data_IF_474335551358
#
_entry.id   IF_474335551358
#
_cell.length_a   1.000
_cell.length_b   1.000
_cell.length_c   1.000
_cell.angle_alpha   90.00
_cell.angle_beta   90.00
_cell.angle_gamma   90.00
#
_symmetry.space_group_name_H-M   'P 1'
#
loop_
_entity.id
_entity.type
_entity.pdbx_description
1 polymer ?
#
# COMPACT_ATOMS: atom_id res chain seq x y z
N UNK A 1 14.52 -66.20 -10.02
CA UNK A 1 14.05 -64.96 -9.48
C UNK A 1 12.68 -64.36 -10.36
N UNK A 2 11.43 -64.41 -9.01
CA UNK A 2 10.55 -63.83 -9.34
C UNK A 2 10.47 -62.53 -9.47
N UNK A 3 9.91 -61.58 -10.36
CA UNK A 3 9.92 -60.02 -10.57
C UNK A 3 8.78 -60.34 -9.90
N UNK A 4 8.03 -59.61 -8.93
CA UNK A 4 7.29 -58.65 -8.56
C UNK A 4 7.20 -57.51 -9.01
N UNK A 5 5.96 -57.70 -10.43
CA UNK A 5 5.01 -56.43 -11.00
C UNK A 5 4.03 -55.98 -9.78
N UNK A 6 4.81 -54.45 -9.15
CA UNK A 6 3.84 -53.58 -8.80
C UNK A 6 2.56 -53.28 -9.48
N UNK A 7 1.18 -53.48 -9.33
CA UNK A 7 0.02 -53.62 -9.56
C UNK A 7 0.01 -51.99 -9.91
N UNK A 8 -0.31 -51.36 -10.82
CA UNK A 8 -0.09 -50.06 -11.24
C UNK A 8 -1.48 -49.46 -11.28
N UNK A 9 -1.99 -49.34 -9.38
CA UNK A 9 -3.49 -48.75 -9.36
C UNK A 9 -3.49 -47.04 -9.88
N UNK A 10 -4.22 -47.29 -11.20
CA UNK A 10 -4.97 -45.87 -12.03
C UNK A 10 -5.89 -45.32 -10.66
N UNK A 11 -5.91 -44.14 -11.24
CA UNK A 11 -7.31 -43.11 -10.59
C UNK A 11 -8.38 -43.56 -10.99
N UNK A 12 -9.30 -43.70 -10.20
CA UNK A 12 -10.79 -43.72 -10.83
C UNK A 12 -10.91 -42.23 -11.34
N UNK A 13 -12.26 -42.53 -12.22
CA UNK A 13 -12.43 -41.00 -12.50
C UNK A 13 -13.58 -40.78 -11.67
N UNK A 14 -14.18 -41.56 -10.79
CA UNK A 14 -15.00 -40.77 -9.72
C UNK A 14 -14.06 -40.53 -8.75
N UNK A 15 -12.65 -40.45 -8.03
CA UNK A 15 -12.29 -39.99 -7.67
C UNK A 15 -12.14 -38.44 -7.87
N UNK A 16 -11.38 -38.39 -9.11
CA UNK A 16 -11.10 -37.04 -9.43
C UNK A 16 -12.55 -36.15 -9.49
N UNK A 17 -13.58 -36.84 -9.87
CA UNK A 17 -14.50 -35.69 -10.28
C UNK A 17 -14.84 -35.21 -8.57
N UNK A 18 -14.48 -36.15 -7.71
CA UNK A 18 -15.35 -35.70 -6.22
C UNK A 18 -14.11 -34.62 -5.32
N UNK A 19 -12.91 -34.92 -5.78
CA UNK A 19 -11.78 -33.82 -5.43
C UNK A 19 -11.91 -32.49 -6.58
N UNK A 20 -12.58 -32.23 -7.25
CA UNK A 20 -13.01 -30.90 -7.99
C UNK A 20 -13.80 -30.54 -7.16
N UNK A 21 -15.12 -31.55 -7.30
CA UNK A 21 -16.04 -31.10 -6.88
C UNK A 21 -15.50 -30.21 -5.43
N UNK A 22 -15.01 -30.82 -4.03
CA UNK A 22 -14.79 -30.15 -3.16
C UNK A 22 -13.83 -28.92 -3.19
N UNK A 23 -12.91 -29.10 -4.32
CA UNK A 23 -12.06 -27.55 -4.07
C UNK A 23 -12.77 -26.38 -4.87
N UNK A 24 -13.62 -26.77 -5.33
CA UNK A 24 -14.77 -25.73 -6.23
C UNK A 24 -15.41 -24.97 -5.08
N UNK A 25 -15.89 -26.01 -4.37
CA UNK A 25 -17.07 -25.22 -3.04
C UNK A 25 -15.67 -24.90 -1.86
N UNK A 26 -14.76 -25.22 -1.82
CA UNK A 26 -13.45 -23.97 -1.04
C UNK A 26 -13.03 -22.99 -1.66
N UNK A 27 -12.87 -22.94 -2.81
CA UNK A 27 -12.71 -22.12 -3.60
C UNK A 27 -13.64 -20.36 -3.70
N UNK A 28 -14.83 -21.07 -3.28
CA UNK A 28 -16.32 -19.81 -3.85
C UNK A 28 -16.36 -19.32 -2.38
N UNK A 29 -15.54 -19.75 -0.82
CA UNK A 29 -15.06 -19.32 0.44
C UNK A 29 -13.98 -18.72 0.29
N UNK A 30 -13.28 -19.12 -0.20
CA UNK A 30 -11.57 -18.58 -0.13
C UNK A 30 -11.46 -17.14 -0.51
N UNK A 31 -12.06 -17.27 -2.14
CA UNK A 31 -11.81 -15.81 -2.74
C UNK A 31 -12.47 -14.76 -2.04
N UNK A 32 -13.12 -14.36 -1.43
CA UNK A 32 -13.80 -13.20 -1.07
C UNK A 32 -13.03 -12.56 0.26
N UNK A 33 -12.63 -13.85 0.93
CA UNK A 33 -11.91 -13.59 2.48
C UNK A 33 -10.58 -12.69 2.24
N UNK A 34 -9.83 -13.50 1.00
CA UNK A 34 -8.42 -12.87 0.33
C UNK A 34 -8.62 -11.63 0.03
N UNK A 35 -9.10 -11.16 -0.42
CA UNK A 35 -9.15 -9.69 -1.16
C UNK A 35 -8.85 -8.73 -0.05
N UNK A 36 -9.76 -8.62 1.36
CA UNK A 36 -9.78 -8.29 2.56
C UNK A 36 -8.22 -8.19 2.97
N UNK A 37 -7.66 -9.33 3.16
CA UNK A 37 -6.68 -9.30 3.66
C UNK A 37 -5.39 -8.65 2.48
N UNK A 38 -5.76 -8.93 1.38
CA UNK A 38 -4.85 -8.43 0.56
C UNK A 38 -4.60 -6.59 0.45
N UNK A 39 -5.88 -6.49 0.38
CA UNK A 39 -5.96 -4.73 1.04
C UNK A 39 -5.01 -4.64 2.59
N UNK A 40 -5.57 -4.84 3.54
CA UNK A 40 -5.07 -4.47 4.71
C UNK A 40 -3.44 -5.01 4.77
N UNK A 41 -2.79 -5.71 3.98
CA UNK A 41 -1.14 -5.51 3.10
C UNK A 41 -0.83 -4.38 2.57
N UNK A 42 -1.45 -4.38 1.60
CA UNK A 42 -1.37 -2.81 0.69
C UNK A 42 -1.38 -1.69 1.90
N UNK A 43 -2.20 -1.10 2.89
CA UNK A 43 -2.57 -0.18 3.24
C UNK A 43 -1.28 -0.65 4.49
N UNK A 44 -1.16 -1.51 5.02
CA UNK A 44 -0.19 -1.99 6.10
C UNK A 44 1.46 -1.01 5.30
N UNK A 45 2.06 -1.73 4.12
CA UNK A 45 3.02 -2.13 3.55
C UNK A 45 3.23 -0.26 2.89
N UNK A 46 2.12 0.69 2.75
CA UNK A 46 2.19 2.08 2.48
C UNK A 46 2.31 2.80 3.72
N UNK A 47 1.73 2.78 4.67
CA UNK A 47 2.19 2.78 6.05
C UNK A 47 3.53 2.92 6.32
N UNK A 48 4.14 1.96 6.45
CA UNK A 48 5.29 1.31 6.80
C UNK A 48 6.50 2.13 5.77
N UNK A 49 5.88 2.28 4.73
CA UNK A 49 6.89 3.08 3.37
C UNK A 49 6.91 4.63 3.65
N UNK A 50 5.66 5.33 3.77
CA UNK A 50 5.69 6.53 4.60
C UNK A 50 6.41 6.63 5.87
N UNK A 51 6.66 6.30 6.65
CA UNK A 51 7.42 6.36 8.10
C UNK A 51 8.95 6.11 7.71
N UNK A 52 9.04 4.65 6.93
CA UNK A 52 10.52 4.88 6.55
C UNK A 52 11.47 6.31 5.49
N UNK A 53 10.21 6.55 4.68
CA UNK A 53 10.39 7.99 3.71
C UNK A 53 11.29 8.68 5.35
N UNK A 54 10.00 9.30 6.08
CA UNK A 54 10.22 10.43 6.96
C UNK A 54 11.48 9.98 7.80
N UNK A 55 11.89 8.31 7.97
CA UNK A 55 13.24 8.39 8.95
C UNK A 55 14.30 9.02 8.15
N UNK A 56 14.14 8.03 6.64
CA UNK A 56 15.34 8.56 6.08
C UNK A 56 15.73 10.25 6.02
N UNK A 57 14.39 11.05 5.34
CA UNK A 57 14.24 12.51 5.63
C UNK A 57 15.05 13.06 6.85
N UNK A 58 14.95 12.72 8.04
CA UNK A 58 15.49 13.05 8.97
C UNK A 58 16.82 12.90 9.49
N UNK A 59 17.43 11.60 9.03
CA UNK A 59 18.76 10.95 9.01
C UNK A 59 19.62 12.13 7.76
N UNK A 60 19.08 12.56 6.62
CA UNK A 60 19.42 13.30 5.75
C UNK A 60 19.72 14.66 5.90
N UNK A 61 19.01 15.36 6.63
CA UNK A 61 18.78 16.62 7.80
C UNK A 61 19.89 16.96 8.59
N UNK A 62 20.02 15.68 9.48
CA UNK A 62 20.82 15.88 10.36
C UNK A 62 22.57 15.17 9.89
N UNK A 63 22.72 15.52 8.38
CA UNK A 63 23.76 14.66 7.19
C UNK A 63 24.35 16.53 6.95
N UNK A 64 23.28 16.79 6.39
CA UNK A 64 22.91 17.75 5.07
C UNK A 64 23.05 19.45 5.65
N UNK A 65 23.02 19.46 7.06
CA UNK A 65 22.92 20.42 7.87
C UNK A 65 21.77 21.91 6.51
N UNK A 66 20.87 20.68 6.37
CA UNK A 66 20.05 21.86 5.17
C UNK A 66 18.37 21.03 5.71
N UNK A 67 17.72 21.44 5.16
CA UNK A 67 15.80 20.94 4.80
C UNK A 67 16.68 19.88 3.27
N UNK A 68 16.70 18.65 3.89
CA UNK A 68 16.85 17.55 2.80
C UNK A 68 15.53 17.95 1.74
N UNK A 69 15.72 17.03 0.32
CA UNK A 69 14.77 17.14 -0.42
C UNK A 69 14.48 15.54 -0.74
N UNK A 70 13.37 15.23 -1.69
CA UNK A 70 12.99 13.38 -2.40
C UNK A 70 14.63 13.35 -2.76
N UNK A 71 14.93 14.27 -3.34
CA UNK A 71 16.28 13.81 -4.37
C UNK A 71 17.83 13.55 -3.58
N UNK A 72 17.89 13.71 -1.88
CA UNK A 72 18.77 13.61 -0.96
C UNK A 72 18.24 11.93 -0.64
N UNK A 73 17.34 11.52 -0.17
CA UNK A 73 17.46 10.21 0.09
C UNK A 73 16.91 9.14 -0.39
N UNK A 74 17.69 9.28 -2.21
CA UNK A 74 17.30 8.26 -3.09
C UNK A 74 16.22 7.22 -3.05
N UNK A 75 15.10 7.91 -2.78
CA UNK A 75 13.57 7.44 -3.20
C UNK A 75 13.13 8.15 -4.46
N UNK A 76 14.14 8.95 -5.03
CA UNK A 76 13.66 9.76 -6.57
C UNK A 76 14.35 8.85 -7.63
N UNK A 77 13.67 7.36 -8.58
CA UNK A 77 14.46 7.53 -9.67
C UNK A 77 14.76 8.12 -10.91
N UNK A 78 15.32 7.82 -11.75
CA UNK A 78 15.77 8.65 -12.46
C UNK A 78 15.04 8.67 -13.80
N UNK A 79 14.08 7.57 -13.42
CA UNK A 79 13.13 7.72 -14.50
C UNK A 79 11.53 8.14 -14.35
N UNK A 80 11.58 8.98 -13.45
CA UNK A 80 10.80 10.15 -13.16
C UNK A 80 9.60 9.59 -12.31
N UNK A 81 9.84 8.49 -11.46
CA UNK A 81 8.56 7.66 -10.93
C UNK A 81 8.79 7.56 -9.07
N UNK A 82 8.02 8.43 -8.39
CA UNK A 82 8.66 7.98 -7.05
C UNK A 82 8.41 6.83 -6.62
N UNK A 83 9.16 6.01 -5.46
CA UNK A 83 8.71 4.97 -5.90
C UNK A 83 8.94 3.49 -6.47
N UNK A 84 9.12 3.35 -7.69
CA UNK A 84 8.76 2.95 -8.31
C UNK A 84 10.30 1.96 -8.48
N UNK A 85 11.36 2.62 -7.84
CA UNK A 85 12.89 1.92 -7.86
C UNK A 85 12.77 0.91 -6.22
N UNK A 86 12.07 1.21 -5.78
CA UNK A 86 11.46 0.71 -4.05
C UNK A 86 10.70 -0.29 -4.32
N UNK A 87 9.94 -1.01 -5.33
CA UNK A 87 8.78 -1.71 -5.16
C UNK A 87 7.60 -0.88 -4.83
N UNK A 88 7.33 0.17 -4.24
CA UNK A 88 6.72 1.31 -3.49
C UNK A 88 5.33 1.16 -3.69
N UNK A 89 4.95 0.57 -5.14
CA UNK A 89 4.28 0.95 -5.80
C UNK A 89 3.23 -0.06 -5.12
N UNK A 90 2.24 -0.18 -4.66
CA UNK A 90 1.39 -0.88 -4.07
C UNK A 90 -0.52 -1.01 -4.00
N UNK A 91 -0.44 -0.09 -5.72
CA UNK A 91 -1.28 0.61 -6.36
C UNK A 91 -1.58 2.18 -5.54
N UNK A 92 -0.79 2.61 -5.21
CA UNK A 92 -0.58 3.90 -4.11
C UNK A 92 0.25 4.83 -5.45
N UNK A 93 0.06 6.12 -5.47
CA UNK A 93 0.22 7.55 -6.32
C UNK A 93 0.97 8.44 -4.90
N UNK A 94 2.21 8.78 -4.91
CA UNK A 94 2.88 9.73 -4.59
C UNK A 94 2.87 10.82 -4.30
N UNK A 95 2.18 11.83 -3.74
CA UNK A 95 2.00 13.41 -3.99
C UNK A 95 2.68 14.06 -2.77
N UNK A 96 3.34 15.51 -2.72
CA UNK A 96 3.79 16.05 -1.39
C UNK A 96 2.72 16.37 -0.43
N UNK A 97 1.33 16.04 -0.78
CA UNK A 97 0.36 16.62 0.49
C UNK A 97 -1.16 15.90 -0.27
N UNK A 98 -2.22 15.69 0.88
CA UNK A 98 -3.03 15.12 0.43
C UNK A 98 -3.79 15.88 -0.43
N UNK A 99 -3.90 17.16 -0.44
CA UNK A 99 -4.48 18.15 -1.33
C UNK A 99 -3.77 18.83 -2.46
N UNK A 100 -2.83 18.14 -2.37
CA UNK A 100 -1.98 18.49 -4.12
C UNK A 100 -2.61 17.40 -4.99
N UNK A 101 -2.20 17.75 -6.19
CA UNK A 101 -2.49 17.11 -7.49
C UNK A 101 -1.49 16.79 -8.20
N UNK A 102 -0.35 17.06 -7.51
CA UNK A 102 0.94 17.95 -8.48
C UNK A 102 1.50 16.73 -7.72
N UNK A 103 2.44 15.71 -8.58
CA UNK A 103 3.06 14.67 -8.38
C UNK A 103 4.49 15.34 -7.40
N UNK A 104 5.30 14.14 -7.07
CA UNK A 104 6.33 15.00 -6.05
C UNK A 104 7.28 15.25 -6.82
N UNK A 105 7.87 16.52 -6.65
CA UNK A 105 9.43 16.66 -7.39
C UNK A 105 10.82 16.13 -6.69
N UNK A 106 11.77 15.92 -7.12
CA UNK A 106 12.66 15.30 -6.73
C UNK A 106 13.34 16.90 -5.59
N UNK A 107 13.29 17.84 -5.88
CA UNK A 107 13.36 19.20 -5.27
C UNK A 107 12.60 19.48 -3.78
N UNK A 108 11.33 19.08 -3.77
CA UNK A 108 10.22 19.33 -2.78
C UNK A 108 10.95 18.60 -1.32
N UNK A 109 10.70 19.17 -0.60
CA UNK A 109 10.92 18.96 1.09
C UNK A 109 10.51 17.55 0.98
N UNK A 110 11.47 16.46 1.76
CA UNK A 110 11.09 15.08 2.35
C UNK A 110 10.17 14.90 3.47
N UNK A 111 10.15 15.72 3.81
CA UNK A 111 9.32 16.25 5.53
C UNK A 111 7.57 15.98 5.48
N UNK A 112 7.22 16.08 4.35
CA UNK A 112 5.56 15.92 3.73
C UNK A 112 5.51 14.77 2.41
N UNK A 113 4.87 13.86 2.81
CA UNK A 113 4.34 12.46 1.83
C UNK A 113 3.26 12.31 2.20
N UNK A 114 1.89 12.35 0.98
CA UNK A 114 0.99 11.72 0.80
C UNK A 114 0.86 10.11 -0.18
N UNK A 115 0.74 9.44 0.16
CA UNK A 115 0.12 8.78 -0.49
C UNK A 115 -1.42 8.27 -0.79
N UNK A 116 -1.53 8.41 -2.57
CA UNK A 116 -3.52 8.39 -2.96
C UNK A 116 -3.23 6.99 -3.71
N UNK A 117 -4.73 6.23 -3.02
CA UNK A 117 -4.37 5.28 -3.93
C UNK A 117 -4.80 5.47 -5.04
N UNK A 118 -4.83 4.21 -5.99
CA UNK A 118 -5.26 4.79 -7.49
C UNK A 118 -6.82 4.59 -7.34
N UNK A 119 -7.67 5.36 -8.04
CA UNK A 119 -8.94 5.71 -8.28
C UNK A 119 -9.58 4.77 -9.72
N UNK A 120 -10.49 3.94 -8.86
CA UNK A 120 -11.30 3.17 -9.81
C UNK A 120 -12.23 4.35 -10.58
N UNK A 121 -12.75 4.00 -12.11
CA UNK A 121 -13.41 4.58 -13.07
C UNK A 121 -14.77 3.61 -12.58
N UNK A 122 -15.79 4.35 -11.92
CA UNK A 122 -16.71 3.92 -12.00
C UNK A 122 -18.24 4.92 -12.88
N UNK A 123 -18.36 5.14 -14.24
CA UNK A 123 -19.16 5.37 -14.89
C UNK A 123 -18.76 6.76 -15.21
N UNK A 124 -17.64 7.26 -15.13
CA UNK A 124 -16.76 8.07 -15.51
C UNK A 124 -16.27 9.39 -14.55
N UNK A 125 -16.69 8.46 -13.19
CA UNK A 125 -16.26 9.19 -11.69
C UNK A 125 -15.46 8.81 -11.38
N UNK A 126 -13.77 8.52 -11.05
CA UNK A 126 -12.84 8.91 -10.52
C UNK A 126 -13.10 7.88 -9.06
N UNK A 127 -13.19 6.80 -8.48
CA UNK A 127 -12.96 6.50 -6.79
C UNK A 127 -11.92 5.95 -6.63
N UNK A 128 -11.25 6.65 -5.25
CA UNK A 128 -10.38 5.71 -4.31
C UNK A 128 -10.91 4.47 -3.68
N UNK A 129 -10.18 3.58 -4.29
CA UNK A 129 -10.46 1.78 -3.68
C UNK A 129 -9.82 1.88 -2.38
N UNK A 130 -8.54 2.82 -1.87
CA UNK A 130 -8.72 2.50 -0.45
C UNK A 130 -8.14 3.90 0.24
N UNK A 131 -8.12 4.05 1.45
CA UNK A 131 -7.82 5.76 2.09
C UNK A 131 -6.79 6.01 1.47
N UNK A 132 -6.43 7.66 1.34
CA UNK A 132 -5.67 8.31 1.52
C UNK A 132 -4.50 8.36 2.63
N UNK A 133 -3.41 8.32 2.81
CA UNK A 133 -2.50 8.32 3.82
C UNK A 133 -1.47 9.62 3.11
N UNK A 134 -1.25 10.40 4.60
CA UNK A 134 -0.10 11.57 4.44
C UNK A 134 0.46 11.33 6.15
N UNK A 135 1.79 11.27 5.78
CA UNK A 135 2.84 12.12 6.85
C UNK A 135 3.90 13.11 6.47
N UNK A 136 3.69 13.79 8.00
CA UNK A 136 4.60 14.74 7.57
C UNK A 136 5.05 15.36 9.40
N UNK A 137 6.15 16.25 8.81
CA UNK A 137 6.95 16.35 10.09
C UNK A 137 6.58 17.95 10.55
N UNK A 138 5.81 18.38 12.01
CA UNK A 138 5.51 19.41 11.57
C UNK A 138 6.74 20.30 13.03
N UNK A 139 7.25 21.28 12.11
CA UNK A 139 8.53 21.34 12.93
C UNK A 139 7.84 22.59 13.29
N UNK A 140 6.87 23.38 13.94
CA UNK A 140 6.31 24.57 14.45
C UNK A 140 6.23 24.15 15.85
N UNK A 141 5.40 22.10 15.53
CA UNK A 141 4.99 21.15 16.97
C UNK A 141 5.81 20.68 17.22
N UNK A 142 7.37 21.50 17.39
CA UNK A 142 8.37 20.72 18.12
C UNK A 142 8.70 19.08 17.74
N UNK A 143 9.14 19.54 16.58
CA UNK A 143 9.09 18.25 15.38
C UNK A 143 8.53 17.25 15.20
N UNK A 144 7.09 17.19 15.51
CA UNK A 144 6.12 16.56 15.84
C UNK A 144 5.62 15.58 14.70
N UNK A 145 5.80 14.40 14.52
CA UNK A 145 5.58 13.67 13.54
C UNK A 145 2.99 13.28 13.35
N UNK A 146 3.39 13.79 12.60
CA UNK A 146 1.22 13.89 12.46
C UNK A 146 1.46 13.00 10.86
N UNK A 147 0.12 12.43 11.16
CA UNK A 147 -0.17 11.42 10.45
C UNK A 147 -1.97 11.47 10.14
N UNK A 148 -2.78 11.72 8.95
CA UNK A 148 -4.03 12.27 8.69
C UNK A 148 -3.53 10.74 7.73
N UNK A 149 -5.62 10.82 7.61
CA UNK A 149 -5.68 10.03 6.71
C UNK A 149 -6.89 10.64 6.27
N UNK A 150 -7.20 10.43 4.54
CA UNK A 150 -8.19 11.03 3.87
C UNK A 150 -9.25 9.95 3.40
N UNK A 151 -10.60 10.00 3.48
CA UNK A 151 -11.51 9.29 2.61
C UNK A 151 -12.05 10.00 1.93
N UNK A 152 -12.34 10.13 0.58
CA UNK A 152 -12.77 10.91 -0.05
C UNK A 152 -13.12 9.80 -0.72
N UNK A 153 -15.02 10.41 -0.79
CA UNK A 153 -15.90 9.30 -1.76
C UNK A 153 -15.82 7.79 -1.10
N UNK A 154 -16.15 7.83 0.03
CA UNK A 154 -15.86 6.47 0.46
C UNK A 154 -17.28 5.56 -0.04
N UNK A 155 -17.28 4.88 -0.95
CA UNK A 155 -17.88 3.52 -0.99
C UNK A 155 -17.11 2.71 -0.36
N UNK A 156 -17.59 2.69 1.00
CA UNK A 156 -17.20 1.88 2.10
C UNK A 156 -16.61 0.18 1.76
N UNK A 157 -15.17 0.55 1.94
CA UNK A 157 -14.29 -0.88 1.32
C UNK A 157 -13.71 -0.31 2.51
N UNK A 158 -14.26 -0.68 3.93
CA UNK A 158 -13.66 -1.21 5.44
C UNK A 158 -12.64 0.20 5.78
N UNK A 159 -13.59 0.95 6.76
CA UNK A 159 -13.04 2.11 7.30
C UNK A 159 -12.25 2.18 9.04
N UNK A 160 -11.48 0.56 8.75
CA UNK A 160 -10.60 0.26 9.69
C UNK A 160 -9.41 0.56 9.55
N UNK A 161 -9.04 1.43 8.49
CA UNK A 161 -7.84 1.81 7.52
C UNK A 161 -7.65 3.15 8.72
N UNK A 162 -8.64 3.99 8.67
CA UNK A 162 -8.47 5.62 9.13
C UNK A 162 -9.02 5.50 10.81
N UNK A 163 -8.44 6.16 11.80
CA UNK A 163 -9.46 6.81 13.17
C UNK A 163 -9.91 7.71 12.27
N UNK A 164 -11.16 8.02 12.01
CA UNK A 164 -11.79 9.39 12.05
C UNK A 164 -12.08 10.28 12.97
N UNK A 165 -12.13 9.67 14.26
CA UNK A 165 -12.45 10.01 15.61
C UNK A 165 -11.15 10.48 16.19
N UNK A 166 -9.79 10.17 16.00
CA UNK A 166 -9.03 10.60 16.17
C UNK A 166 -8.37 11.91 15.85
N UNK A 167 -7.43 12.89 16.63
CA UNK A 167 -7.34 14.00 16.31
C UNK A 167 -6.46 14.20 14.96
N UNK A 168 -6.43 15.22 14.47
CA UNK A 168 -5.60 15.98 13.13
C UNK A 168 -4.36 15.01 13.20
N UNK A 169 -3.20 14.84 12.71
CA UNK A 169 -2.36 14.38 13.08
C UNK A 169 -2.14 12.90 14.16
N UNK A 170 -3.02 12.29 13.65
CA UNK A 170 -2.89 11.16 15.00
C UNK A 170 -3.88 9.66 14.02
N UNK A 171 -4.63 10.03 13.18
CA UNK A 171 -5.45 9.72 12.17
C UNK A 171 -5.22 8.09 11.81
N UNK A 172 -3.77 7.42 11.74
CA UNK A 172 -3.30 5.99 11.57
C UNK A 172 -1.79 6.07 12.48
#
# INVERSE_FOLDING_TARGET
MKKYISPNSGFSLIELVIVIAVLAILSAVAIPSFVGVRNSAKVSAVKKSLVNILKECLVAESNLLRSPTFNDIGAWDTTNSFGDSRGLNFGFTYDSDLSSSSPIQPSNSCFRIAAKSNTKDIGGVPIPVLPHFEIFLDKSDNYKVKKNCSITNAQTINNNFCDTNAPEGSQW
#
